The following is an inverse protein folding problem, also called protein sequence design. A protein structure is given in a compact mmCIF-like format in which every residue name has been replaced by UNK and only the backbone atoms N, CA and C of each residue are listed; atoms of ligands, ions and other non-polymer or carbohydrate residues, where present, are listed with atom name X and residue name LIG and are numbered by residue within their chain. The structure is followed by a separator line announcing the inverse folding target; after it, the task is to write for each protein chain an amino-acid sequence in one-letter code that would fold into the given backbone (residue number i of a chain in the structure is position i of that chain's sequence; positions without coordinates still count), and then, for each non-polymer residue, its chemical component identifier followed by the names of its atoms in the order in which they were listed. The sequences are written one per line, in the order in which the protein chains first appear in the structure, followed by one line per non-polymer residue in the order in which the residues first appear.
data_IF_552980745589
#
_entry.id   IF_552980745589
#
_cell.length_a   1.000
_cell.length_b   1.000
_cell.length_c   1.000
_cell.angle_alpha   90.00
_cell.angle_beta   90.00
_cell.angle_gamma   90.00
#
_symmetry.space_group_name_H-M   'P 1'
#
loop_
_entity.id
_entity.type
_entity.pdbx_description
1 polymer ?
#
# COMPACT_ATOMS: atom_id res chain seq x y z
N UNK A 1 -19.43 -16.84 -10.74
CA UNK A 1 -18.08 -16.21 -10.25
C UNK A 1 -18.41 -15.53 -8.56
N UNK A 2 -18.21 -15.81 -7.56
CA UNK A 2 -18.19 -14.99 -6.69
C UNK A 2 -16.86 -13.72 -6.85
N UNK A 3 -16.90 -13.00 -5.87
CA UNK A 3 -15.78 -11.56 -5.41
C UNK A 3 -14.97 -12.02 -5.56
N UNK A 4 -14.36 -12.76 -4.51
CA UNK A 4 -12.97 -13.90 -4.50
C UNK A 4 -12.43 -14.65 -5.76
N UNK A 5 -13.33 -15.16 -6.14
CA UNK A 5 -13.00 -15.96 -7.79
C UNK A 5 -12.58 -15.11 -8.14
N UNK A 6 -13.34 -14.10 -8.77
CA UNK A 6 -13.36 -13.07 -9.75
C UNK A 6 -11.90 -11.79 -9.51
N UNK A 7 -11.41 -11.69 -8.87
CA UNK A 7 -10.68 -10.95 -8.11
C UNK A 7 -9.26 -11.41 -8.15
N UNK A 8 -9.18 -13.15 -8.10
CA UNK A 8 -8.32 -13.87 -8.22
C UNK A 8 -7.65 -14.34 -9.70
N UNK A 9 -8.64 -14.94 -10.07
CA UNK A 9 -8.79 -14.71 -12.30
C UNK A 9 -8.25 -13.58 -12.92
N UNK A 10 -8.93 -12.39 -12.22
CA UNK A 10 -8.45 -11.03 -12.97
C UNK A 10 -7.14 -11.47 -12.84
N UNK A 11 -5.96 -11.09 -11.73
CA UNK A 11 -4.89 -10.75 -11.45
C UNK A 11 -3.99 -12.21 -11.87
N UNK A 12 -4.44 -13.32 -11.84
CA UNK A 12 -3.94 -14.84 -12.01
C UNK A 12 -4.11 -14.80 -14.00
N UNK A 13 -4.42 -14.14 -14.43
CA UNK A 13 -4.65 -14.39 -16.17
C UNK A 13 -5.47 -15.48 -16.34
N UNK A 14 -6.32 -16.13 -15.47
CA UNK A 14 -7.50 -16.93 -15.79
C UNK A 14 -8.61 -15.98 -16.37
N UNK A 15 -9.88 -16.81 -16.87
CA UNK A 15 -10.93 -16.74 -17.07
C UNK A 15 -11.75 -16.12 -15.99
N UNK A 16 -12.92 -14.91 -16.18
CA UNK A 16 -13.80 -14.67 -15.02
C UNK A 16 -14.86 -14.00 -16.16
N UNK A 17 -16.23 -14.05 -14.98
CA UNK A 17 -17.36 -13.87 -15.90
C UNK A 17 -17.99 -12.66 -16.13
N UNK A 18 -16.75 -11.70 -15.28
CA UNK A 18 -17.21 -10.12 -14.66
C UNK A 18 -15.82 -9.33 -14.74
N UNK A 19 -15.25 -8.09 -14.47
CA UNK A 19 -14.65 -7.51 -14.12
C UNK A 19 -14.72 -7.32 -12.72
N UNK A 20 -14.10 -7.02 -12.00
CA UNK A 20 -13.92 -7.18 -10.19
C UNK A 20 -13.96 -5.51 -10.61
N UNK A 21 -15.09 -4.96 -9.61
CA UNK A 21 -14.73 -3.47 -9.28
C UNK A 21 -14.74 -2.99 -7.60
N UNK A 22 -13.72 -2.50 -8.16
CA UNK A 22 -12.73 -2.44 -6.60
C UNK A 22 -12.33 -0.63 -6.24
N UNK A 23 -13.31 -0.07 -6.56
CA UNK A 23 -13.40 1.44 -6.94
C UNK A 23 -12.80 2.28 -5.13
N UNK A 24 -11.54 2.91 -5.25
CA UNK A 24 -10.62 3.49 -4.12
C UNK A 24 -11.82 4.59 -3.82
N UNK A 25 -11.43 5.27 -2.07
CA UNK A 25 -12.39 5.98 -1.57
C UNK A 25 -11.99 7.69 -2.08
N UNK A 26 -12.86 8.30 -2.33
CA UNK A 26 -12.90 9.53 -2.30
C UNK A 26 -12.49 10.43 -1.13
N UNK A 27 -11.14 11.06 -1.44
CA UNK A 27 -11.15 12.28 -0.41
C UNK A 27 -12.11 13.18 -0.22
N UNK A 28 -11.97 13.61 1.46
CA UNK A 28 -13.01 14.43 1.66
C UNK A 28 -13.43 15.85 1.17
N UNK A 29 -12.02 16.14 0.06
CA UNK A 29 -12.07 17.80 -0.49
C UNK A 29 -12.84 17.15 -2.12
N UNK A 30 -12.52 16.06 -2.52
CA UNK A 30 -13.46 15.41 -3.51
C UNK A 30 -14.45 15.13 -3.13
N UNK A 31 -15.21 14.68 -2.44
CA UNK A 31 -16.58 14.81 -1.71
C UNK A 31 -17.19 15.79 -1.58
N UNK A 32 -16.68 16.92 -1.38
CA UNK A 32 -17.09 17.88 -0.99
C UNK A 32 -17.33 18.84 -2.45
N UNK A 33 -16.35 18.48 -3.48
CA UNK A 33 -16.55 18.94 -4.68
C UNK A 33 -17.91 18.08 -5.26
N UNK A 34 -17.96 17.23 -5.19
CA UNK A 34 -18.96 15.95 -5.81
C UNK A 34 -20.43 16.78 -5.39
N UNK A 35 -20.34 17.23 -3.81
CA UNK A 35 -21.59 17.64 -3.33
C UNK A 35 -21.79 18.88 -4.26
N UNK A 36 -21.03 19.75 -4.75
CA UNK A 36 -20.86 21.04 -5.20
C UNK A 36 -21.56 20.80 -6.80
N UNK A 37 -21.73 19.32 -7.44
CA UNK A 37 -22.22 18.56 -8.62
C UNK A 37 -23.32 17.62 -8.88
N UNK A 38 -23.62 17.36 -7.87
CA UNK A 38 -24.80 16.93 -7.87
C UNK A 38 -25.34 15.58 -6.90
N UNK A 39 -23.95 15.25 -6.37
CA UNK A 39 -23.85 14.17 -5.12
C UNK A 39 -24.72 15.13 -4.14
N UNK A 40 -26.19 14.56 -3.89
CA UNK A 40 -27.16 15.11 -2.58
C UNK A 40 -26.47 14.66 -1.35
N UNK A 41 -26.88 15.54 -0.41
CA UNK A 41 -25.95 16.03 1.30
C UNK A 41 -27.04 14.62 1.52
N UNK A 42 -25.59 13.27 2.63
CA UNK A 42 -26.09 12.72 3.50
C UNK A 42 -26.44 10.64 2.62
N UNK A 43 -26.16 11.44 1.53
CA UNK A 43 -25.95 10.00 0.59
C UNK A 43 -24.88 9.60 0.24
N UNK A 44 -24.58 8.18 0.26
CA UNK A 44 -23.75 7.61 0.20
C UNK A 44 -23.05 7.48 -1.53
N UNK A 45 -21.42 8.06 -1.63
CA UNK A 45 -21.14 8.21 -3.08
C UNK A 45 -20.99 6.68 -3.82
N UNK A 46 -20.78 6.05 -3.82
CA UNK A 46 -20.66 5.02 -4.49
C UNK A 46 -22.06 4.36 -4.61
N UNK A 47 -23.10 4.11 -4.11
CA UNK A 47 -24.35 3.37 -4.26
C UNK A 47 -25.04 4.71 -5.44
N UNK A 48 -24.66 5.44 -5.13
CA UNK A 48 -25.57 7.00 -6.26
C UNK A 48 -25.02 6.83 -7.35
N UNK A 49 -23.47 6.56 -7.72
CA UNK A 49 -22.58 6.59 -8.64
C UNK A 49 -22.97 5.40 -9.68
N UNK A 50 -23.05 4.04 -8.79
CA UNK A 50 -23.99 2.91 -9.46
C UNK A 50 -24.92 3.10 -9.80
N UNK A 51 -25.82 4.10 -9.71
CA UNK A 51 -27.52 4.14 -9.88
C UNK A 51 -27.34 5.14 -10.97
N UNK A 52 -26.82 6.12 -10.78
CA UNK A 52 -26.70 7.09 -11.70
C UNK A 52 -25.69 6.28 -13.54
N UNK A 53 -25.00 5.35 -12.84
CA UNK A 53 -24.34 4.64 -14.27
C UNK A 53 -25.17 3.73 -14.62
N UNK A 54 -26.81 3.29 -14.25
CA UNK A 54 -27.22 1.87 -14.43
C UNK A 54 -27.09 0.89 -13.94
N UNK A 55 -25.11 1.24 -13.75
CA UNK A 55 -24.43 -0.27 -13.13
C UNK A 55 -25.56 -1.11 -12.01
N UNK A 56 -25.37 -2.01 -11.73
CA UNK A 56 -26.02 -3.01 -10.82
C UNK A 56 -25.08 -2.90 -9.42
N UNK A 57 -25.76 -2.68 -8.79
CA UNK A 57 -24.91 -2.79 -6.99
C UNK A 57 -25.60 -3.13 -6.52
N UNK A 58 -25.31 -4.33 -5.36
CA UNK A 58 -25.78 -5.24 -4.57
C UNK A 58 -24.45 -4.92 -3.81
N UNK A 59 -25.18 -4.40 -2.16
CA UNK A 59 -24.42 -4.35 -0.97
C UNK A 59 -24.05 -5.54 -0.58
N UNK A 60 -23.03 -6.12 -0.02
CA UNK A 60 -22.61 -7.07 0.36
C UNK A 60 -23.43 -7.43 1.71
N UNK A 61 -24.18 -8.74 1.62
CA UNK A 61 -25.38 -8.83 2.77
C UNK A 61 -24.78 -9.26 3.73
N UNK A 62 -23.43 -9.49 4.27
CA UNK A 62 -22.63 -9.41 5.29
C UNK A 62 -21.71 -8.59 5.74
N UNK A 63 -21.46 -8.42 6.78
CA UNK A 63 -20.61 -7.35 7.06
C UNK A 63 -19.12 -8.03 6.60
N UNK A 64 -18.16 -7.37 6.14
CA UNK A 64 -17.04 -8.06 5.48
C UNK A 64 -16.30 -8.27 6.86
N UNK A 65 -15.20 -9.08 7.61
CA UNK A 65 -14.60 -9.34 8.17
C UNK A 65 -13.15 -9.05 7.70
N UNK A 66 -12.58 -8.92 8.43
CA UNK A 66 -10.84 -8.44 8.38
C UNK A 66 -10.08 -9.15 9.30
N UNK A 67 -9.24 -8.99 9.25
CA UNK A 67 -7.67 -9.90 10.28
C UNK A 67 -7.74 -8.93 11.76
N UNK A 68 -7.60 -8.09 11.23
CA UNK A 68 -7.50 -6.75 12.70
C UNK A 68 -5.91 -7.36 13.30
N UNK A 69 -5.44 -7.68 12.83
CA UNK A 69 -3.36 -7.88 13.17
C UNK A 69 -2.69 -6.34 12.72
N UNK A 70 -2.20 -6.42 13.75
CA UNK A 70 -1.21 -5.06 13.75
C UNK A 70 0.27 -5.15 13.65
N UNK A 71 0.40 -4.73 12.50
CA UNK A 71 2.35 -4.65 11.97
C UNK A 71 3.36 -3.20 12.47
N UNK A 72 2.03 -2.24 13.00
CA UNK A 72 2.63 -1.47 13.45
C UNK A 72 3.36 -1.58 14.85
N UNK A 73 4.11 -0.66 15.18
CA UNK A 73 4.55 -0.35 16.72
C UNK A 73 3.60 0.03 17.96
N UNK A 74 4.00 -1.02 18.71
CA UNK A 74 2.88 -0.76 19.94
C UNK A 74 4.00 -0.99 21.31
N UNK A 75 3.96 0.00 22.25
CA UNK A 75 3.24 1.29 22.34
C UNK A 75 3.83 1.74 20.79
N UNK A 76 2.67 3.07 20.54
CA UNK A 76 3.20 4.19 19.50
C UNK A 76 3.95 5.15 20.31
N UNK A 77 4.35 6.11 19.82
CA UNK A 77 4.90 7.47 20.42
C UNK A 77 3.70 8.09 20.99
N UNK A 78 3.58 8.66 22.57
CA UNK A 78 2.66 9.84 22.65
C UNK A 78 2.37 11.11 21.48
N UNK A 79 1.67 11.37 20.98
CA UNK A 79 1.37 12.24 19.91
C UNK A 79 1.09 13.52 21.11
N UNK A 80 2.04 14.59 20.62
CA UNK A 80 2.06 16.25 21.44
C UNK A 80 2.26 17.12 20.69
N UNK A 81 1.64 18.17 20.39
CA UNK A 81 2.41 19.54 20.51
C UNK A 81 3.66 19.93 21.28
N UNK A 82 4.62 19.95 20.47
CA UNK A 82 5.89 20.45 20.87
C UNK A 82 6.06 22.00 21.21
N UNK A 83 5.85 22.77 20.13
CA UNK A 83 5.44 24.50 19.53
C UNK A 83 4.56 24.67 18.95
N UNK A 84 3.77 25.86 18.87
CA UNK A 84 2.84 26.30 17.84
C UNK A 84 3.27 27.57 17.83
N UNK A 85 3.65 28.29 16.75
CA UNK A 85 4.24 29.27 16.20
C UNK A 85 4.25 29.31 14.46
N UNK A 86 3.88 30.79 14.15
CA UNK A 86 3.69 30.94 12.54
C UNK A 86 2.77 30.56 11.80
N UNK A 87 1.65 30.05 12.86
CA UNK A 87 0.46 29.44 11.57
C UNK A 87 0.33 27.97 12.00
N UNK A 88 1.23 27.15 13.06
CA UNK A 88 2.00 26.03 12.03
C UNK A 88 2.05 24.93 13.77
N UNK A 89 1.48 23.88 13.96
CA UNK A 89 2.34 23.37 14.95
C UNK A 89 3.33 22.13 14.48
N UNK A 90 4.55 22.24 15.44
CA UNK A 90 5.35 21.05 15.38
C UNK A 90 5.23 20.11 16.48
N UNK A 91 4.67 19.12 15.65
CA UNK A 91 4.29 18.04 16.78
C UNK A 91 5.28 16.55 16.71
N UNK A 92 5.31 15.80 17.69
CA UNK A 92 5.71 14.63 17.92
C UNK A 92 4.85 13.71 17.35
N UNK A 93 4.79 13.05 16.67
CA UNK A 93 3.87 12.01 16.14
C UNK A 93 3.50 10.94 16.46
N UNK A 94 2.99 9.58 15.72
CA UNK A 94 2.78 8.70 16.12
C UNK A 94 4.22 7.41 16.30
N UNK A 95 5.01 8.17 15.67
CA UNK A 95 6.45 7.20 14.89
C UNK A 95 7.44 8.05 15.74
N UNK A 96 7.28 9.02 16.57
CA UNK A 96 8.21 9.58 17.06
C UNK A 96 8.87 10.48 16.39
N UNK A 97 8.01 10.64 15.26
CA UNK A 97 9.04 12.15 14.49
C UNK A 97 8.76 12.73 14.81
N UNK A 98 9.34 14.12 14.33
CA UNK A 98 9.04 16.09 14.28
C UNK A 98 8.58 16.75 13.24
N UNK A 99 7.40 16.60 13.06
CA UNK A 99 6.91 17.16 12.17
C UNK A 99 6.25 18.70 12.25
N UNK A 100 6.09 19.39 11.08
CA UNK A 100 5.53 20.83 11.15
C UNK A 100 4.25 20.72 10.20
N UNK A 101 2.78 21.03 10.64
CA UNK A 101 1.58 20.72 10.21
C UNK A 101 1.38 22.35 10.11
N UNK A 102 0.49 23.12 9.32
CA UNK A 102 -0.21 24.36 9.58
C UNK A 102 -1.45 23.92 10.48
N UNK A 103 -1.52 24.75 11.19
CA UNK A 103 -2.55 24.94 12.36
C UNK A 103 -3.99 25.13 11.82
N UNK A 104 -4.42 25.14 10.63
CA UNK A 104 -6.06 25.35 9.93
C UNK A 104 -6.16 23.57 9.97
N UNK A 105 -5.41 22.53 10.15
CA UNK A 105 -5.79 21.15 10.53
C UNK A 105 -5.49 20.89 12.41
N UNK A 106 -5.85 19.84 12.54
CA UNK A 106 -5.92 19.21 13.64
C UNK A 106 -4.54 18.20 13.54
N UNK A 107 -3.89 18.18 14.04
CA UNK A 107 -2.51 17.75 14.63
C UNK A 107 -2.33 16.20 14.20
N UNK A 108 -3.50 15.41 14.79
CA UNK A 108 -4.04 14.49 15.08
C UNK A 108 -4.35 14.17 13.00
N UNK A 109 -4.99 14.96 12.15
CA UNK A 109 -5.38 14.88 10.99
C UNK A 109 -4.94 13.55 10.67
N UNK A 110 -3.19 13.91 10.39
CA UNK A 110 -2.69 13.13 8.96
C UNK A 110 -3.13 11.67 9.59
N UNK A 111 -3.02 11.22 10.97
CA UNK A 111 -2.86 9.73 11.36
C UNK A 111 -4.24 9.28 10.75
N UNK A 112 -5.52 10.11 10.18
CA UNK A 112 -6.73 9.99 9.58
C UNK A 112 -6.94 10.17 8.29
N UNK A 113 -5.83 10.43 7.31
CA UNK A 113 -5.97 10.28 6.37
C UNK A 113 -7.14 10.75 5.51
N UNK A 114 -7.29 11.44 5.63
CA UNK A 114 -8.84 11.78 5.22
C UNK A 114 -8.87 12.72 4.01
N UNK A 115 -7.69 13.72 3.71
CA UNK A 115 -7.10 14.65 2.72
C UNK A 115 -5.87 14.45 2.71
N UNK A 116 -5.10 14.97 1.69
CA UNK A 116 -3.47 15.40 1.71
C UNK A 116 -3.26 16.99 2.43
N UNK A 117 -2.76 16.53 3.39
CA UNK A 117 -2.05 17.40 3.89
C UNK A 117 -0.16 17.40 3.54
N UNK A 118 -0.18 18.41 3.47
CA UNK A 118 1.77 18.48 3.53
C UNK A 118 1.86 19.05 4.56
N UNK A 119 3.52 18.14 5.00
CA UNK A 119 4.10 18.43 6.25
C UNK A 119 5.54 18.61 6.23
N UNK A 120 6.37 19.39 6.63
CA UNK A 120 7.75 19.12 6.82
C UNK A 120 8.13 18.15 7.74
N UNK A 121 9.19 17.34 7.50
CA UNK A 121 10.11 16.58 8.69
C UNK A 121 10.85 17.18 9.15
N UNK A 122 10.81 17.03 10.25
CA UNK A 122 12.17 18.32 11.53
C UNK A 122 13.17 17.16 11.78
N UNK A 123 12.41 16.01 12.46
CA UNK A 123 13.69 15.08 12.76
C UNK A 123 12.71 13.57 12.73
N UNK A 124 13.66 12.60 13.13
CA UNK A 124 13.06 11.07 12.93
C UNK A 124 13.39 10.61 14.54
N UNK A 125 13.01 9.30 14.97
CA UNK A 125 13.55 8.59 16.41
C UNK A 125 14.84 8.56 16.39
N UNK A 126 15.28 7.43 15.05
CA UNK A 126 16.52 6.82 15.05
C UNK A 126 17.88 7.70 14.12
N UNK A 127 18.46 7.80 14.40
CA UNK A 127 20.13 8.43 13.98
C UNK A 127 21.48 7.40 13.86
N UNK A 128 21.03 6.45 15.51
CA UNK A 128 22.50 6.01 15.97
C UNK A 128 22.08 4.63 16.13
N UNK A 129 22.35 3.05 15.84
CA UNK A 129 22.16 1.84 16.48
C UNK A 129 21.66 2.22 18.49
N UNK A 130 22.17 3.09 19.03
CA UNK A 130 22.11 3.15 20.49
C UNK A 130 20.23 3.79 20.16
N UNK A 131 19.95 4.78 19.70
CA UNK A 131 18.46 5.20 19.40
C UNK A 131 17.57 4.05 18.97
N UNK A 132 17.94 3.18 18.06
CA UNK A 132 17.21 2.14 17.58
C UNK A 132 16.99 1.54 18.61
N UNK A 133 17.98 0.82 19.50
CA UNK A 133 18.25 -0.30 20.60
C UNK A 133 17.07 0.46 21.77
N UNK A 134 16.92 1.55 22.14
CA UNK A 134 16.09 2.00 23.23
C UNK A 134 14.67 2.60 22.85
N UNK A 135 14.45 3.13 21.04
CA UNK A 135 13.27 3.83 21.38
C UNK A 135 12.76 2.94 20.17
N UNK A 136 12.89 2.42 19.49
CA UNK A 136 12.36 1.93 18.16
C UNK A 136 11.95 -0.13 18.44
N UNK A 137 13.20 -0.47 18.40
CA UNK A 137 13.34 -2.68 18.38
C UNK A 137 12.37 -2.83 19.76
N UNK A 138 12.21 -2.52 20.63
CA UNK A 138 11.12 -3.24 21.88
C UNK A 138 9.66 -3.17 21.26
N UNK A 139 9.14 -2.06 20.14
CA UNK A 139 8.15 -2.13 20.44
C UNK A 139 7.64 -2.79 19.33
N UNK A 140 8.47 -3.72 18.54
CA UNK A 140 8.13 -4.38 17.93
C UNK A 140 8.29 -5.83 17.86
N UNK A 141 7.23 -6.40 19.21
CA UNK A 141 7.78 -7.69 19.83
C UNK A 141 6.24 -8.45 19.45
N UNK A 142 6.61 -9.86 18.36
CA UNK A 142 5.67 -10.30 17.88
C UNK A 142 4.66 -10.85 18.58
N UNK A 143 5.12 -11.04 19.87
CA UNK A 143 4.16 -11.58 21.24
C UNK A 143 3.10 -10.85 21.69
N UNK A 144 3.64 -9.34 21.51
CA UNK A 144 2.22 -8.45 22.08
C UNK A 144 1.09 -8.70 21.83
N UNK A 145 0.29 -8.85 23.21
CA UNK A 145 -0.84 -9.27 22.75
C UNK A 145 -2.12 -8.17 22.13
N UNK A 146 -1.52 -6.81 21.73
CA UNK A 146 -2.57 -6.36 21.39
C UNK A 146 -2.35 -6.17 19.57
N UNK A 147 -1.15 -7.25 19.50
CA UNK A 147 -0.87 -7.35 17.83
C UNK A 147 -2.11 -7.90 17.06
N UNK A 148 -2.69 -9.44 17.89
CA UNK A 148 -3.85 -10.04 17.41
C UNK A 148 -4.98 -9.36 18.22
N UNK A 149 -6.19 -9.66 17.84
CA UNK A 149 -7.44 -9.15 18.25
C UNK A 149 -7.70 -10.32 19.16
N UNK A 150 -9.18 -10.27 20.07
CA UNK A 150 -8.71 -10.97 21.08
C UNK A 150 -9.82 -12.66 20.44
N UNK A 151 -10.15 -12.24 19.58
CA UNK A 151 -11.32 -13.15 18.86
C UNK A 151 -10.85 -13.58 17.52
N UNK A 152 -9.11 -13.58 17.63
CA UNK A 152 -8.52 -13.66 15.40
C UNK A 152 -8.92 -15.27 15.38
N UNK A 153 -9.17 -16.03 16.17
CA UNK A 153 -9.30 -17.42 16.02
C UNK A 153 -10.74 -17.30 15.49
N UNK A 154 -11.44 -16.95 15.90
CA UNK A 154 -12.99 -16.73 15.08
C UNK A 154 -13.52 -16.53 13.95
N UNK A 155 -12.26 -14.97 13.83
CA UNK A 155 -12.25 -13.94 12.43
C UNK A 155 -11.69 -15.34 11.59
N UNK A 156 -10.80 -16.03 11.75
CA UNK A 156 -10.11 -17.06 10.42
C UNK A 156 -11.30 -17.48 10.22
N UNK A 157 -11.68 -18.12 11.32
CA UNK A 157 -12.72 -19.52 10.89
C UNK A 157 -14.07 -18.51 10.18
N UNK A 158 -14.73 -17.32 10.02
CA UNK A 158 -15.53 -16.75 9.27
C UNK A 158 -14.46 -16.49 7.91
N UNK A 159 -13.64 -15.95 8.25
CA UNK A 159 -12.90 -15.65 7.12
C UNK A 159 -12.56 -16.86 5.78
N UNK A 160 -12.81 -18.02 6.26
CA UNK A 160 -11.98 -19.68 5.97
C UNK A 160 -13.46 -19.91 4.69
N UNK A 161 -14.97 -19.02 5.10
CA UNK A 161 -16.31 -19.43 4.54
C UNK A 161 -16.63 -17.75 3.75
N UNK A 162 -15.36 -16.96 3.24
CA UNK A 162 -15.93 -16.06 2.64
C UNK A 162 -15.88 -15.75 1.11
N UNK A 163 -16.48 -14.90 0.43
CA UNK A 163 -16.86 -15.37 -1.02
C UNK A 163 -15.99 -13.95 -1.40
N UNK A 164 -15.42 -12.72 -0.54
CA UNK A 164 -14.60 -11.53 -1.21
C UNK A 164 -13.26 -12.06 -0.74
N UNK A 165 -12.26 -11.13 -1.47
CA UNK A 165 -10.94 -11.67 -1.60
C UNK A 165 -10.80 -10.66 -0.33
N UNK A 166 -9.45 -11.50 0.52
CA UNK A 166 -8.46 -11.04 1.36
C UNK A 166 -7.44 -10.71 1.24
N UNK A 167 -7.22 -9.22 1.52
CA UNK A 167 -6.19 -8.68 1.10
C UNK A 167 -5.01 -8.33 2.43
N UNK A 168 -3.96 -8.60 2.62
CA UNK A 168 -3.15 -8.11 3.63
C UNK A 168 -2.13 -6.90 3.60
N UNK A 169 -2.39 -5.96 3.90
CA UNK A 169 -0.79 -4.87 3.37
C UNK A 169 -0.08 -4.77 4.69
N UNK A 170 1.16 -4.38 4.74
CA UNK A 170 2.22 -3.84 5.25
C UNK A 170 3.36 -3.40 5.26
N UNK A 171 4.23 -2.77 5.68
CA UNK A 171 5.50 -1.81 4.87
C UNK A 171 6.47 -2.83 4.49
N UNK A 172 7.05 -2.69 3.79
CA UNK A 172 8.32 -3.32 2.75
C UNK A 172 9.11 -2.73 3.97
N UNK A 173 10.38 -3.52 3.82
CA UNK A 173 11.59 -2.93 4.19
C UNK A 173 11.80 -1.10 4.20
N UNK A 174 12.23 -0.99 2.97
CA UNK A 174 12.51 0.57 2.64
C UNK A 174 11.35 1.37 3.69
N UNK A 175 10.42 0.97 3.25
CA UNK A 175 9.05 2.17 3.90
C UNK A 175 9.47 2.39 5.50
N UNK A 176 9.48 0.69 5.96
CA UNK A 176 9.49 0.97 7.33
C UNK A 176 10.77 1.83 7.90
N UNK A 177 12.06 1.02 7.35
CA UNK A 177 13.11 2.19 8.02
C UNK A 177 13.27 3.70 7.42
N UNK A 178 12.57 4.03 6.44
CA UNK A 178 11.87 4.84 6.56
C UNK A 178 11.31 6.12 7.01
N UNK A 179 10.63 4.97 7.57
CA UNK A 179 9.36 5.94 9.21
C UNK A 179 10.52 5.82 10.33
N UNK A 180 11.58 5.20 10.28
CA UNK A 180 12.61 4.73 11.80
C UNK A 180 13.18 5.76 11.72
N UNK A 181 14.33 6.61 9.81
CA UNK A 181 15.52 6.91 10.48
C UNK A 181 15.02 7.97 9.16
N UNK A 182 13.40 8.44 8.96
CA UNK A 182 13.72 9.20 7.27
C UNK A 182 14.44 8.82 6.43
N UNK A 183 13.79 9.64 5.18
CA UNK A 183 14.56 9.35 3.81
C UNK A 183 16.22 9.60 4.23
N UNK A 184 16.47 11.16 4.06
CA UNK A 184 18.18 11.43 4.17
C UNK A 184 18.73 10.69 4.58
N UNK A 185 18.22 10.25 6.42
CA UNK A 185 18.96 9.54 7.11
C UNK A 185 19.06 8.29 6.98
N UNK A 186 18.37 7.60 6.42
CA UNK A 186 18.16 5.93 5.69
C UNK A 186 19.26 6.26 4.70
N UNK A 187 19.28 6.83 3.78
CA UNK A 187 20.04 7.02 2.68
C UNK A 187 21.53 7.32 3.14
N UNK A 188 22.02 8.24 4.18
CA UNK A 188 23.25 8.08 4.84
C UNK A 188 23.53 7.08 5.42
N UNK A 189 22.75 6.16 6.47
CA UNK A 189 23.06 5.07 7.08
C UNK A 189 23.89 4.10 6.18
N UNK A 190 22.92 3.81 4.54
CA UNK A 190 22.95 2.62 3.83
C UNK A 190 24.65 3.66 3.00
N UNK A 191 24.50 4.60 3.26
CA UNK A 191 26.16 4.63 2.49
C UNK A 191 27.61 4.67 4.18
N UNK A 192 27.31 4.95 5.15
CA UNK A 192 28.16 5.28 6.19
C UNK A 192 28.49 4.39 7.21
N UNK A 193 27.12 3.30 7.47
CA UNK A 193 27.00 2.12 8.44
C UNK A 193 25.51 0.96 7.42
N UNK A 194 26.20 0.88 6.76
CA UNK A 194 25.36 -0.50 6.13
C UNK A 194 25.08 -1.89 6.70
N UNK A 195 26.20 -2.17 7.94
CA UNK A 195 25.79 -2.94 8.32
C UNK A 195 24.52 -2.82 9.85
N UNK A 196 24.70 -1.90 10.17
CA UNK A 196 23.43 -1.12 10.88
C UNK A 196 21.92 -1.32 9.79
N UNK A 197 22.05 -0.93 8.50
CA UNK A 197 20.82 -0.54 8.02
C UNK A 197 20.77 -2.61 7.91
N UNK A 198 21.65 -3.01 7.51
CA UNK A 198 21.38 -4.69 6.91
C UNK A 198 20.49 -5.04 8.39
N UNK A 199 20.68 -4.64 9.73
CA UNK A 199 20.33 -5.31 10.63
C UNK A 199 19.32 -4.91 11.17
N UNK A 200 18.72 -3.93 10.45
CA UNK A 200 17.40 -3.17 11.19
C UNK A 200 16.52 -4.08 9.32
N UNK A 201 16.96 -4.40 8.52
CA UNK A 201 16.03 -5.43 7.71
C UNK A 201 15.73 -6.45 7.92
N UNK A 202 17.00 -7.01 9.02
CA UNK A 202 16.76 -8.48 9.45
C UNK A 202 16.04 -8.92 10.65
N UNK A 203 16.01 -7.38 11.13
CA UNK A 203 15.01 -7.53 11.97
C UNK A 203 14.06 -7.12 11.65
N UNK A 204 13.66 -6.22 11.07
CA UNK A 204 12.24 -6.22 10.36
C UNK A 204 11.35 -7.74 10.20
N UNK A 205 12.39 -7.95 8.58
CA UNK A 205 12.37 -9.54 8.00
C UNK A 205 11.78 -10.57 9.12
N UNK A 206 12.22 -10.99 10.48
CA UNK A 206 12.16 -11.52 11.01
C UNK A 206 10.99 -11.32 11.89
N UNK A 207 10.37 -9.91 12.40
CA UNK A 207 9.32 -9.47 12.95
C UNK A 207 7.53 -9.96 12.34
N UNK A 208 7.59 -9.49 10.80
CA UNK A 208 7.03 -9.91 9.47
C UNK A 208 6.98 -10.87 9.66
N UNK A 209 8.33 -12.45 9.36
CA UNK A 209 7.46 -13.58 9.58
C UNK A 209 6.72 -14.33 10.92
N UNK A 210 7.02 -13.62 11.97
CA UNK A 210 7.05 -14.22 13.27
C UNK A 210 5.58 -13.55 13.39
N UNK A 211 4.82 -12.31 12.85
CA UNK A 211 3.59 -12.00 12.97
C UNK A 211 2.77 -12.60 11.70
N UNK A 212 3.20 -12.69 10.91
CA UNK A 212 2.93 -13.47 9.24
C UNK A 212 2.43 -14.78 9.73
N UNK A 213 3.20 -16.04 10.13
CA UNK A 213 2.71 -16.91 10.07
C UNK A 213 1.86 -17.38 10.69
N UNK A 214 1.33 -16.84 12.26
CA UNK A 214 0.05 -17.34 12.74
C UNK A 214 -1.27 -17.13 11.68
N UNK A 215 -1.21 -15.80 10.94
CA UNK A 215 -2.15 -15.83 9.70
C UNK A 215 -2.20 -17.18 9.04
N UNK A 216 -0.52 -17.33 8.28
CA UNK A 216 -0.44 -17.97 6.82
C UNK A 216 -1.12 -19.84 7.33
N UNK A 217 -1.27 -19.94 8.83
CA UNK A 217 -1.27 -21.10 8.94
C UNK A 217 -2.88 -21.31 9.55
N UNK A 218 -3.18 -19.91 9.52
CA UNK A 218 -5.15 -19.93 10.10
C UNK A 218 -6.04 -19.94 8.41
N UNK A 219 -5.70 -18.94 7.85
CA UNK A 219 -6.63 -18.27 6.67
C UNK A 219 -5.55 -18.21 4.77
N UNK A 220 -6.15 -18.61 4.40
CA UNK A 220 -5.78 -18.16 2.99
C UNK A 220 -5.93 -16.97 2.57
N UNK A 221 -4.93 -15.73 1.94
CA UNK A 221 -4.91 -14.77 1.77
C UNK A 221 -5.21 -15.13 -0.10
N UNK A 222 -5.70 -13.74 -0.31
CA UNK A 222 -6.09 -13.89 -1.85
C UNK A 222 -5.11 -12.85 -2.45
N UNK A 223 -4.73 -12.35 -1.74
CA UNK A 223 -3.72 -10.95 -2.11
C UNK A 223 -3.16 -10.34 -0.96
N UNK A 224 -1.15 -10.32 -0.81
CA UNK A 224 -0.75 -9.41 -0.19
C UNK A 224 0.17 -8.40 -0.94
N UNK A 225 0.29 -7.45 -0.07
CA UNK A 225 1.08 -6.25 -0.17
C UNK A 225 1.91 -5.48 0.50
N UNK A 226 3.12 -5.27 -0.22
CA UNK A 226 4.41 -4.68 0.75
C UNK A 226 4.54 -3.62 0.39
N UNK A 227 4.20 -2.24 0.90
CA UNK A 227 4.05 -0.83 0.71
C UNK A 227 5.31 -0.07 1.41
N UNK A 228 5.94 -0.21 -0.20
CA UNK A 228 7.37 0.84 -0.38
C UNK A 228 7.97 2.30 -0.74
N UNK A 229 6.73 2.69 -1.74
CA UNK A 229 6.83 4.08 -2.30
C UNK A 229 8.81 4.37 -2.27
N UNK A 230 9.34 3.82 -3.31
CA UNK A 230 10.68 3.91 -3.27
C UNK A 230 11.50 4.11 -4.43
N UNK A 231 10.31 5.44 -5.05
CA UNK A 231 11.01 5.73 -6.88
C UNK A 231 10.47 7.07 -6.33
N UNK A 232 11.57 8.37 -7.21
CA UNK A 232 10.49 9.23 -7.76
C UNK A 232 10.15 9.38 -9.16
N UNK A 233 10.01 10.54 -9.81
CA UNK A 233 9.81 10.93 -10.70
C UNK A 233 10.32 10.02 -12.24
N UNK A 234 11.74 9.82 -11.97
CA UNK A 234 12.14 9.36 -12.81
C UNK A 234 13.39 8.31 -12.45
N UNK A 235 13.42 8.10 -11.36
CA UNK A 235 14.34 6.85 -10.80
C UNK A 235 13.62 6.78 -9.59
N UNK A 236 14.36 5.53 -8.63
CA UNK A 236 14.25 5.14 -7.52
C UNK A 236 15.38 5.46 -6.89
N UNK A 237 14.39 5.77 -5.20
CA UNK A 237 15.05 6.48 -4.07
C UNK A 237 16.44 6.17 -3.91
N UNK A 238 16.78 4.94 -4.00
CA UNK A 238 18.37 4.04 -3.76
C UNK A 238 18.44 2.94 -4.83
N UNK A 239 19.89 3.15 -5.22
CA UNK A 239 20.03 1.93 -6.47
C UNK A 239 19.46 0.48 -6.27
N UNK A 240 19.80 0.18 -7.64
CA UNK A 240 19.06 -0.91 -8.07
C UNK A 240 20.48 -2.00 -7.36
N UNK A 241 21.43 -1.65 -7.01
CA UNK A 241 22.19 -2.41 -6.36
C UNK A 241 21.85 -2.12 -4.91
N UNK A 242 21.86 -1.37 -4.35
CA UNK A 242 21.18 -1.25 -2.83
C UNK A 242 19.91 -1.58 -2.67
N UNK A 243 18.97 -1.63 -3.55
CA UNK A 243 17.60 -3.00 -3.45
C UNK A 243 18.03 -4.09 -3.12
N UNK A 244 18.81 -5.03 -3.93
CA UNK A 244 19.48 -5.97 -3.91
C UNK A 244 20.43 -6.25 -2.59
N UNK A 245 20.91 -5.46 -2.33
CA UNK A 245 21.81 -5.82 -0.97
C UNK A 245 20.85 -5.55 0.13
N UNK A 246 20.07 -4.43 0.75
CA UNK A 246 18.90 -4.08 1.69
C UNK A 246 17.82 -4.71 1.95
N UNK A 247 17.18 -4.82 0.66
CA UNK A 247 15.86 -5.05 0.72
C UNK A 247 15.52 -6.42 0.19
N UNK A 248 15.93 -6.70 -1.17
CA UNK A 248 15.79 -8.36 -1.61
C UNK A 248 15.56 -9.56 -0.81
N UNK A 249 16.28 -9.64 0.75
CA UNK A 249 16.80 -10.84 1.77
C UNK A 249 15.33 -10.17 2.35
N UNK A 250 14.62 -9.70 2.06
CA UNK A 250 13.57 -9.48 3.01
C UNK A 250 12.53 -9.96 2.20
N UNK A 251 12.66 -9.68 0.99
CA UNK A 251 10.94 -10.81 0.19
C UNK A 251 11.91 -11.86 -0.15
N UNK A 252 12.71 -12.16 -0.53
CA UNK A 252 13.28 -14.01 -0.49
C UNK A 252 12.81 -14.50 0.83
N UNK A 253 12.91 -14.05 2.05
CA UNK A 253 11.91 -14.63 3.08
C UNK A 253 10.68 -15.10 3.19
N UNK A 254 9.94 -14.00 2.94
CA UNK A 254 8.60 -13.46 2.75
C UNK A 254 8.41 -14.40 2.00
N UNK A 255 8.44 -13.75 0.38
CA UNK A 255 7.56 -14.26 -1.08
C UNK A 255 7.27 -15.93 -0.58
N UNK A 256 7.96 -16.51 -0.56
CA UNK A 256 7.88 -18.01 -0.51
C UNK A 256 7.22 -18.87 0.44
N UNK A 257 7.14 -18.28 1.93
CA UNK A 257 6.21 -18.41 3.00
C UNK A 257 4.91 -18.31 2.24
N UNK A 258 4.37 -17.31 2.22
CA UNK A 258 3.14 -16.65 1.38
C UNK A 258 2.70 -17.28 0.40
N UNK A 259 3.63 -17.60 -0.79
CA UNK A 259 2.89 -18.51 -2.00
C UNK A 259 2.95 -19.65 -1.15
N UNK A 260 3.87 -20.70 -0.62
CA UNK A 260 3.61 -21.83 0.34
C UNK A 260 2.41 -21.60 0.87
N UNK A 261 1.78 -20.72 1.35
CA UNK A 261 0.38 -20.75 2.14
C UNK A 261 -0.60 -20.81 0.93
N UNK A 262 -0.78 -21.02 -0.45
CA UNK A 262 -1.81 -20.80 -1.00
C UNK A 262 -2.05 -19.41 -1.72
N UNK A 263 -1.60 -18.41 -1.05
CA UNK A 263 -1.77 -16.98 -1.39
C UNK A 263 -0.99 -16.69 -3.08
N UNK A 264 -1.87 -16.33 -4.06
CA UNK A 264 -1.30 -16.22 -5.60
C UNK A 264 -1.02 -14.95 -5.72
N UNK A 265 -1.21 -14.08 -5.16
CA UNK A 265 -0.68 -12.67 -5.58
C UNK A 265 0.11 -12.26 -4.75
N UNK A 266 1.56 -11.81 -5.17
CA UNK A 266 2.51 -11.20 -4.06
C UNK A 266 2.59 -9.67 -4.95
N UNK A 267 1.89 -8.83 -4.29
CA UNK A 267 2.56 -7.49 -4.52
C UNK A 267 3.25 -6.12 -3.86
N UNK A 268 4.25 -5.96 -5.13
CA UNK A 268 4.48 -4.22 -4.34
C UNK A 268 3.99 -2.97 -4.82
N UNK A 269 3.71 -1.94 -4.03
CA UNK A 269 3.30 -0.46 -4.09
C UNK A 269 4.13 -0.10 -3.91
N UNK A 270 4.73 1.13 -4.74
CA UNK A 270 5.53 1.77 -4.90
C UNK A 270 5.32 3.25 -6.38
N UNK A 271 5.01 4.21 -5.69
CA UNK A 271 4.61 5.51 -6.30
C UNK A 271 6.33 5.52 -7.13
N UNK A 272 5.88 6.58 -7.92
CA UNK A 272 6.94 7.18 -8.87
C UNK A 272 7.29 5.85 -9.95
N UNK A 273 8.72 6.18 -10.70
CA UNK A 273 9.15 5.25 -11.57
C UNK A 273 10.00 3.93 -11.10
N UNK A 274 9.11 3.33 -11.70
CA UNK A 274 9.46 1.37 -11.31
C UNK A 274 10.06 0.87 -12.34
N UNK A 275 10.77 1.24 -13.81
CA UNK A 275 10.85 0.42 -14.27
C UNK A 275 12.30 -0.72 -14.04
N UNK A 276 12.99 0.44 -13.04
CA UNK A 276 14.30 -0.26 -12.67
C UNK A 276 14.50 -1.33 -11.86
N UNK A 277 12.73 -1.49 -11.22
CA UNK A 277 12.94 -2.23 -9.89
C UNK A 277 11.92 -3.77 -10.39
N UNK A 278 11.06 -3.09 -11.41
CA UNK A 278 10.53 -4.43 -11.77
C UNK A 278 11.05 -5.93 -11.70
N UNK A 279 12.66 -6.08 -12.46
CA UNK A 279 13.20 -7.10 -12.62
C UNK A 279 13.32 -7.47 -11.29
N UNK A 280 13.94 -7.05 -10.29
CA UNK A 280 14.25 -7.06 -9.07
C UNK A 280 12.93 -8.13 -8.50
N UNK A 281 11.77 -7.25 -8.40
CA UNK A 281 10.63 -7.81 -7.73
C UNK A 281 10.47 -9.03 -8.45
N UNK A 282 9.46 -9.42 -9.80
CA UNK A 282 10.54 -10.56 -10.29
C UNK A 282 10.82 -11.73 -10.09
N UNK A 283 12.17 -11.48 -9.84
CA UNK A 283 13.57 -11.95 -9.62
C UNK A 283 12.67 -12.79 -8.06
N UNK A 284 13.05 -12.64 -7.08
CA UNK A 284 11.83 -12.89 -5.71
C UNK A 284 10.99 -13.42 -6.03
N UNK A 285 9.72 -13.50 -6.91
CA UNK A 285 8.91 -14.24 -7.30
C UNK A 285 7.52 -13.32 -6.93
N UNK A 286 7.56 -12.11 -6.70
CA UNK A 286 6.46 -10.79 -6.64
C UNK A 286 5.65 -10.69 -8.35
N UNK A 287 4.68 -10.69 -8.22
CA UNK A 287 3.77 -11.38 -9.76
C UNK A 287 2.77 -10.11 -9.36
N UNK A 288 2.53 -9.13 -9.19
CA UNK A 288 1.50 -7.72 -9.05
C UNK A 288 2.42 -6.62 -8.48
N UNK A 289 2.30 -5.16 -9.26
CA UNK A 289 2.68 -4.24 -8.70
C UNK A 289 1.31 -3.26 -9.06
N UNK A 290 1.11 -1.74 -7.69
CA UNK A 290 0.40 -0.95 -8.21
C UNK A 290 1.29 0.30 -7.58
N UNK A 291 1.10 1.95 -8.19
CA UNK A 291 -0.65 2.01 -8.75
C UNK A 291 -0.19 2.25 -10.55
N UNK A 292 1.30 1.96 -10.59
CA UNK A 292 1.71 2.42 -12.15
C UNK A 292 1.75 3.78 -12.39
N UNK A 293 2.15 4.55 -11.45
CA UNK A 293 1.80 5.97 -12.08
C UNK A 293 2.41 6.23 -12.96
N UNK A 294 1.66 6.68 -14.10
CA UNK A 294 1.48 7.66 -15.61
C UNK A 294 2.34 8.77 -15.62
N UNK A 295 2.17 9.59 -14.51
CA UNK A 295 2.84 11.04 -14.24
C UNK A 295 4.30 10.43 -14.23
N UNK A 296 4.64 9.39 -13.57
CA UNK A 296 6.53 9.19 -13.47
C UNK A 296 6.91 8.42 -14.85
N UNK A 297 6.34 8.47 -16.20
CA UNK A 297 6.99 8.02 -17.36
C UNK A 297 6.38 6.60 -17.09
N UNK A 298 5.87 5.95 -16.19
CA UNK A 298 5.64 4.14 -16.51
C UNK A 298 4.60 4.61 -17.38
N UNK A 299 4.71 3.03 -18.65
CA UNK A 299 3.69 2.76 -19.71
C UNK A 299 3.69 1.39 -19.40
N UNK A 300 2.08 1.13 -18.77
CA UNK A 300 1.25 -0.01 -18.43
C UNK A 300 1.00 -0.94 -19.56
N UNK A 301 1.19 -0.97 -20.73
CA UNK A 301 1.14 -1.69 -21.90
C UNK A 301 2.52 -1.47 -22.29
N UNK A 302 3.71 -0.75 -22.47
CA UNK A 302 4.77 -1.14 -22.75
C UNK A 302 5.37 -2.38 -21.63
N UNK A 303 5.18 -2.17 -20.64
CA UNK A 303 5.84 -3.59 -19.29
C UNK A 303 4.53 -4.39 -19.26
N UNK A 304 3.51 -4.66 -19.87
CA UNK A 304 2.70 -6.00 -20.61
C UNK A 304 3.45 -6.57 -21.25
N UNK A 305 4.00 -5.82 -22.60
CA UNK A 305 4.58 -5.99 -23.72
C UNK A 305 6.01 -6.84 -23.16
N UNK A 306 6.60 -6.16 -21.99
CA UNK A 306 7.88 -6.60 -21.83
C UNK A 306 7.97 -7.79 -20.91
N UNK A 307 6.79 -7.94 -20.00
CA UNK A 307 6.92 -8.79 -18.73
C UNK A 307 5.83 -10.03 -19.08
N UNK A 308 5.04 -9.99 -19.45
CA UNK A 308 3.88 -10.89 -20.35
C UNK A 308 3.00 -10.63 -19.37
N UNK A 309 2.70 -12.58 -19.10
CA UNK A 309 1.78 -12.64 -17.40
C UNK A 309 2.92 -12.85 -16.38
N UNK A 310 4.16 -12.56 -16.78
CA UNK A 310 5.00 -12.78 -15.24
C UNK A 310 4.40 -11.58 -14.11
N UNK A 311 3.98 -10.74 -14.63
CA UNK A 311 3.21 -9.11 -14.07
C UNK A 311 1.80 -8.59 -14.02
N UNK A 312 1.58 -8.83 -12.81
CA UNK A 312 0.04 -8.49 -12.92
C UNK A 312 -0.24 -6.78 -12.60
N UNK A 313 -1.33 -6.04 -12.72
CA UNK A 313 -1.13 -4.72 -12.36
C UNK A 313 -2.61 -4.07 -11.76
N UNK A 314 -2.30 -3.38 -11.02
CA UNK A 314 -3.86 -2.67 -10.34
C UNK A 314 -3.72 -1.48 -10.83
N UNK A 315 -4.45 -0.76 -10.99
CA UNK A 315 -4.59 0.64 -11.29
C UNK A 315 -4.22 0.71 -12.82
N UNK A 316 -3.19 1.99 -12.56
CA UNK A 316 -2.58 2.89 -14.18
C UNK A 316 -3.29 3.56 -15.09
N UNK A 317 -4.27 3.62 -14.95
CA UNK A 317 -5.31 4.79 -15.42
C UNK A 317 -4.51 6.16 -14.98
N UNK A 318 -3.88 7.26 -15.86
CA UNK A 318 -3.40 8.61 -15.45
C UNK A 318 -4.89 9.63 -14.61
N UNK A 319 -4.05 9.84 -13.45
CA UNK A 319 -5.22 10.52 -12.54
C UNK A 319 -4.99 12.14 -13.51
N UNK A 320 -4.06 12.34 -14.56
CA UNK A 320 -4.66 13.95 -14.70
C UNK A 320 -4.97 13.78 -16.12
N UNK A 321 -5.38 13.10 -16.68
CA UNK A 321 -6.21 12.94 -17.90
C UNK A 321 -8.11 12.77 -16.76
N UNK A 322 -8.05 11.75 -16.03
CA UNK A 322 -9.50 11.67 -15.50
C UNK A 322 -10.10 13.27 -14.76
N UNK A 323 -8.94 14.17 -13.94
CA UNK A 323 -8.70 15.75 -13.81
C UNK A 323 -9.10 16.54 -14.82
N UNK A 324 -9.33 16.03 -16.30
CA UNK A 324 -9.57 16.53 -17.59
C UNK A 324 -10.41 16.71 -17.79
N UNK A 325 -10.89 15.26 -18.20
CA UNK A 325 -12.06 14.34 -18.48
C UNK A 325 -12.08 14.58 -19.70
N UNK A 326 -13.24 13.85 -21.07
CA UNK A 326 -13.56 14.29 -21.71
C UNK A 326 -12.95 13.05 -22.66
N UNK A 327 -12.71 13.76 -24.02
CA UNK A 327 -11.95 13.09 -25.47
C UNK A 327 -10.50 12.52 -24.56
N UNK A 328 -9.81 13.27 -23.39
CA UNK A 328 -8.53 12.97 -22.75
C UNK A 328 -8.33 11.89 -21.95
N UNK A 329 -9.57 11.73 -21.33
CA UNK A 329 -9.49 10.78 -20.27
C UNK A 329 -10.01 9.54 -21.55
N UNK A 330 -11.26 9.58 -22.45
CA UNK A 330 -11.57 8.08 -23.20
C UNK A 330 -10.31 7.91 -24.02
N UNK A 331 -9.31 8.90 -24.70
CA UNK A 331 -8.06 8.04 -25.33
C UNK A 331 -7.39 7.46 -24.34
N UNK A 332 -6.91 7.90 -23.12
CA UNK A 332 -6.01 7.07 -22.23
C UNK A 332 -6.76 6.20 -21.83
N UNK A 333 -8.09 5.87 -21.30
CA UNK A 333 -9.16 4.75 -20.99
C UNK A 333 -9.08 3.24 -22.29
N UNK A 334 -9.41 4.36 -23.34
CA UNK A 334 -9.23 3.06 -24.91
C UNK A 334 -7.38 2.62 -25.40
N UNK A 335 -6.80 3.86 -24.72
CA UNK A 335 -4.89 3.21 -25.16
C UNK A 335 -4.90 1.97 -23.51
N UNK A 336 -5.21 1.74 -22.84
CA UNK A 336 -4.80 1.09 -21.63
C UNK A 336 -5.98 -0.22 -21.80
N UNK A 337 -7.10 0.27 -20.97
CA UNK A 337 -7.43 -0.52 -20.51
C UNK A 337 -7.88 -1.86 -21.24
N UNK A 338 -8.40 -2.11 -22.84
CA UNK A 338 -9.09 -2.67 -23.58
C UNK A 338 -8.16 -3.84 -24.02
N UNK A 339 -6.73 -3.76 -24.10
CA UNK A 339 -5.38 -4.34 -24.61
C UNK A 339 -5.22 -5.59 -23.69
N UNK A 340 -5.21 -4.57 -22.20
CA UNK A 340 -4.62 -5.43 -20.83
C UNK A 340 -5.64 -6.57 -20.57
N UNK A 341 -6.91 -5.60 -20.46
CA UNK A 341 -8.05 -7.01 -19.93
C UNK A 341 -8.16 -8.45 -21.44
N UNK A 342 -7.81 -7.78 -22.37
CA UNK A 342 -7.92 -8.63 -23.40
C UNK A 342 -7.22 -10.26 -23.29
N UNK A 343 -5.73 -9.49 -22.58
CA UNK A 343 -4.70 -10.52 -22.14
C UNK A 343 -4.75 -10.93 -20.25
N UNK A 344 -5.79 -10.18 -19.47
CA UNK A 344 -5.77 -10.62 -18.14
C UNK A 344 -4.83 -9.70 -17.28
N UNK A 345 -4.84 -10.40 -15.89
CA UNK A 345 -3.54 -10.09 -15.08
C UNK A 345 -3.98 -8.11 -15.09
N UNK A 346 -5.13 -7.79 -14.82
CA UNK A 346 -5.15 -6.25 -14.82
C UNK A 346 -6.61 -6.40 -13.74
N UNK A 347 -6.34 -5.47 -12.85
CA UNK A 347 -7.83 -4.70 -12.39
C UNK A 347 -7.68 -2.82 -12.56
N UNK A 348 -8.17 -2.41 -13.92
CA UNK A 348 -7.83 -1.24 -13.62
C UNK A 348 -8.54 -0.43 -12.77
N UNK A 349 -7.56 0.76 -12.47
CA UNK A 349 -8.54 2.45 -11.88
C UNK A 349 -7.48 3.10 -11.95
N UNK A 350 -8.04 4.25 -11.57
CA UNK A 350 -6.77 5.94 -11.76
C UNK A 350 -5.67 5.53 -10.89
N UNK A 351 -4.56 5.93 -11.16
CA UNK A 351 -3.12 5.43 -10.54
C UNK A 351 -3.18 6.00 -9.17
N UNK A 352 -3.74 7.21 -8.79
CA UNK A 352 -3.97 7.50 -7.62
C UNK A 352 -5.45 8.72 -7.14
N UNK A 353 -5.90 8.75 -5.86
CA UNK A 353 -6.88 9.11 -5.42
C UNK A 353 -6.81 10.72 -5.33
#
# INVERSE_FOLDING_TARGET
MNERERFRAALCFEPYDKLPLIPGGPRESTLAMWRTQGLPEGVAWYPYLMETLGLDYKPPMTPRVDLGVSFKMIPTFEEKVLEHKDGHYIVQDWMGATTEISDQYDYTYIRRAKDFVTRKWHSFPVKTRQDWEEKIKWRYDPRDPERFPNDFEARCATLRQRDYPLQLVFNGPFWQMREWCGLEGLCILMATDPDFVAEMAAFWTQFVLDTLTPILENVELDYIEFSEDMAYKAHSMISPTMVREFLMPSYEAWVPAVKASGCPVVSIDSDGYIAELIPIWLEVGVNCTRPVEAAAHNDIVAYRRQYGNQLAYRQGVDKRCLATGGEALEEEVMRGVPPLLAEGGVIPGCDHG
#
